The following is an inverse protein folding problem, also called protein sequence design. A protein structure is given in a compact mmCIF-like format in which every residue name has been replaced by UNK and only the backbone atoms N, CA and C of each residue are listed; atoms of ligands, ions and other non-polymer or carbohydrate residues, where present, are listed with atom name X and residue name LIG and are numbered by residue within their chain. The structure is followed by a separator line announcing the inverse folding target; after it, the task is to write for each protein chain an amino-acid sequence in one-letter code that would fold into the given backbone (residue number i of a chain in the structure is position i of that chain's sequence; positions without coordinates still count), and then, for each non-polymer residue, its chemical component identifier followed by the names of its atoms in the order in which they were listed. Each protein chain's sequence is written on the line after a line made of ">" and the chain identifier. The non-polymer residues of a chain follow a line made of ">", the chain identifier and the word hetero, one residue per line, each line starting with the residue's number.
data_IF_332303818516
#
_entry.id   IF_332303818516
#
_cell.length_a   1.000
_cell.length_b   1.000
_cell.length_c   1.000
_cell.angle_alpha   90.00
_cell.angle_beta   90.00
_cell.angle_gamma   90.00
#
_symmetry.space_group_name_H-M   'P 1'
#
loop_
_entity.id
_entity.type
_entity.pdbx_description
1 polymer ?
#
# COMPACT_ATOMS: atom_id res chain seq x y z
N UNK A 1 14.81 28.67 -5.47
CA UNK A 1 13.69 27.29 -5.41
C UNK A 1 12.43 27.38 -5.49
N UNK A 2 11.71 26.85 -6.20
CA UNK A 2 10.44 27.01 -7.00
C UNK A 2 9.76 26.44 -5.61
N UNK A 3 8.63 26.84 -5.23
CA UNK A 3 7.49 26.13 -4.19
C UNK A 3 6.81 24.70 -4.65
N UNK A 4 6.73 23.85 -3.87
CA UNK A 4 5.85 22.54 -4.72
C UNK A 4 4.23 22.72 -4.16
N UNK A 5 3.40 22.98 -4.75
CA UNK A 5 2.37 23.34 -5.04
C UNK A 5 1.73 22.57 -3.92
N UNK A 6 0.49 22.99 -3.28
CA UNK A 6 -0.14 22.27 -1.86
C UNK A 6 -1.11 21.41 -2.50
N UNK A 7 -0.72 20.34 -3.30
CA UNK A 7 -1.66 19.68 -3.62
C UNK A 7 -1.46 17.88 -2.85
N UNK A 8 -2.97 18.13 -2.29
CA UNK A 8 -3.46 16.82 -1.10
C UNK A 8 -2.97 15.31 -1.75
N UNK A 9 -1.87 14.47 -0.49
CA UNK A 9 -1.68 13.61 -0.46
C UNK A 9 -2.82 12.77 0.15
N UNK A 10 -3.76 12.38 -0.44
CA UNK A 10 -5.02 11.66 0.37
C UNK A 10 -4.88 10.66 -0.12
N UNK A 11 -4.26 9.44 0.73
CA UNK A 11 -4.26 7.65 0.44
C UNK A 11 -5.82 7.61 0.85
N UNK A 12 -6.34 7.51 -0.42
CA UNK A 12 -7.67 6.82 -0.15
C UNK A 12 -7.59 5.44 -0.38
N UNK A 13 -8.15 4.29 1.21
CA UNK A 13 -7.16 3.19 0.88
C UNK A 13 -8.99 2.68 -0.14
N UNK A 14 -8.85 2.03 -0.89
CA UNK A 14 -9.49 1.25 -1.92
C UNK A 14 -10.75 -0.08 -1.02
N UNK A 15 -11.72 0.30 -1.18
CA UNK A 15 -12.70 -0.55 -0.88
C UNK A 15 -13.58 -0.32 -1.94
N UNK A 16 -13.60 -1.50 -2.45
CA UNK A 16 -13.92 -2.03 -3.55
C UNK A 16 -15.61 -2.03 -3.50
N UNK A 17 -16.56 -1.34 -4.09
CA UNK A 17 -17.91 -1.81 -4.47
C UNK A 17 -17.96 -2.25 -5.75
N UNK A 18 -17.81 -3.71 -6.14
CA UNK A 18 -18.59 -4.12 -7.59
C UNK A 18 -20.32 -3.44 -7.14
N UNK A 19 -20.52 -2.91 -8.66
CA UNK A 19 -22.11 -2.77 -9.12
C UNK A 19 -21.89 -2.92 -10.28
N UNK A 20 -22.74 -4.09 -10.63
CA UNK A 20 -23.56 -4.83 -12.02
C UNK A 20 -24.38 -4.09 -12.58
N UNK A 21 -24.54 -3.42 -13.62
CA UNK A 21 -25.37 -2.79 -14.21
C UNK A 21 -25.44 -3.15 -16.00
N UNK A 22 -26.18 -4.25 -16.51
CA UNK A 22 -25.99 -4.70 -17.75
C UNK A 22 -26.82 -3.36 -18.51
N UNK A 23 -26.81 -3.56 -19.52
CA UNK A 23 -27.41 -2.98 -20.98
C UNK A 23 -27.02 -3.73 -22.37
N UNK A 24 -27.97 -4.49 -22.84
CA UNK A 24 -27.22 -4.58 -24.15
C UNK A 24 -27.39 -3.93 -25.55
N UNK A 25 -26.81 -3.98 -26.58
CA UNK A 25 -27.13 -4.15 -28.04
C UNK A 25 -26.68 -5.21 -28.65
N UNK A 26 -27.84 -6.08 -29.35
CA UNK A 26 -27.66 -6.96 -30.12
C UNK A 26 -27.12 -6.18 -31.95
N UNK A 27 -26.20 -6.47 -32.30
CA UNK A 27 -25.47 -6.79 -33.57
C UNK A 27 -25.29 -8.13 -34.31
N UNK A 28 -26.38 -7.76 -35.37
CA UNK A 28 -26.10 -9.10 -36.28
C UNK A 28 -25.17 -9.45 -37.08
N UNK A 29 -24.42 -10.45 -36.72
CA UNK A 29 -23.38 -10.73 -37.50
C UNK A 29 -23.94 -11.91 -38.73
N UNK A 30 -23.39 -12.03 -40.25
CA UNK A 30 -23.83 -13.00 -40.72
C UNK A 30 -22.84 -14.02 -40.64
N UNK A 31 -23.58 -15.52 -40.91
CA UNK A 31 -22.53 -16.55 -41.16
C UNK A 31 -21.69 -16.65 -42.05
N UNK A 32 -20.36 -16.42 -42.39
CA UNK A 32 -19.75 -16.78 -43.58
C UNK A 32 -19.09 -18.14 -43.68
N UNK A 33 -19.64 -18.97 -44.40
CA UNK A 33 -19.38 -20.23 -44.77
C UNK A 33 -18.05 -20.64 -44.73
N UNK A 34 -17.56 -22.05 -44.45
CA UNK A 34 -16.18 -22.28 -44.21
C UNK A 34 -16.15 -23.38 -45.26
N UNK A 35 -15.10 -23.18 -46.11
CA UNK A 35 -14.74 -24.69 -47.01
C UNK A 35 -14.27 -25.96 -46.50
N UNK A 36 -14.89 -27.24 -46.84
CA UNK A 36 -15.04 -27.93 -46.48
C UNK A 36 -13.81 -28.22 -47.56
N UNK A 37 -12.37 -28.95 -47.23
CA UNK A 37 -11.64 -29.74 -46.85
C UNK A 37 -10.91 -30.43 -46.28
N UNK A 38 -11.35 -31.70 -45.63
CA UNK A 38 -10.50 -32.74 -44.73
C UNK A 38 -9.81 -33.49 -45.46
N UNK A 39 -8.52 -33.07 -44.71
CA UNK A 39 -7.31 -33.78 -44.79
C UNK A 39 -7.04 -35.21 -43.77
N UNK A 40 -6.47 -35.73 -43.65
CA UNK A 40 -6.25 -37.26 -43.42
C UNK A 40 -5.94 -37.21 -41.90
N UNK A 41 -6.60 -38.07 -40.75
CA UNK A 41 -5.97 -37.52 -39.46
C UNK A 41 -4.77 -38.54 -38.94
N UNK A 42 -4.09 -38.04 -38.80
CA UNK A 42 -2.39 -38.85 -38.97
C UNK A 42 -1.98 -38.43 -37.50
N UNK A 43 -2.12 -39.70 -36.99
CA UNK A 43 -1.24 -39.80 -35.18
C UNK A 43 -1.40 -38.95 -34.24
N UNK A 44 -2.67 -39.05 -32.96
CA UNK A 44 -2.84 -37.99 -31.97
C UNK A 44 -1.72 -38.45 -31.22
N UNK A 45 -1.33 -39.43 -31.16
CA UNK A 45 -0.37 -39.99 -30.14
C UNK A 45 1.09 -38.81 -30.29
N UNK A 46 1.48 -38.13 -30.69
CA UNK A 46 2.79 -37.26 -30.96
C UNK A 46 2.27 -35.54 -30.64
N UNK A 47 1.13 -35.27 -30.27
CA UNK A 47 0.67 -34.10 -29.21
C UNK A 47 0.79 -33.79 -28.06
N UNK A 48 0.67 -35.20 -27.02
CA UNK A 48 0.99 -35.40 -25.48
C UNK A 48 2.24 -34.77 -25.36
N UNK A 49 3.33 -34.09 -26.08
CA UNK A 49 4.50 -33.70 -25.04
C UNK A 49 4.53 -32.14 -25.66
N UNK A 50 3.87 -31.39 -26.24
CA UNK A 50 4.16 -29.86 -26.21
C UNK A 50 4.52 -29.31 -25.15
N UNK A 51 5.28 -28.96 -24.02
CA UNK A 51 5.58 -27.89 -23.42
C UNK A 51 4.25 -27.06 -23.07
N UNK A 52 3.20 -26.66 -22.41
CA UNK A 52 2.28 -26.02 -21.74
C UNK A 52 3.19 -24.69 -21.38
N UNK A 53 3.19 -24.28 -22.84
CA UNK A 53 3.58 -22.76 -22.55
C UNK A 53 2.57 -21.94 -21.71
N UNK A 54 2.62 -22.00 -20.12
CA UNK A 54 1.72 -21.39 -19.17
C UNK A 54 1.53 -19.93 -19.81
N UNK A 55 0.25 -19.23 -19.79
CA UNK A 55 -0.36 -18.04 -19.83
C UNK A 55 0.81 -17.40 -18.64
N UNK A 56 1.73 -16.61 -18.94
CA UNK A 56 2.49 -15.85 -18.14
C UNK A 56 1.30 -15.44 -16.91
N UNK A 57 1.15 -15.54 -15.58
CA UNK A 57 0.54 -15.42 -14.53
C UNK A 57 0.35 -13.92 -14.78
N UNK A 58 -0.71 -13.20 -14.32
CA UNK A 58 -1.47 -11.92 -14.21
C UNK A 58 0.19 -11.32 -13.34
N UNK A 59 0.43 -9.91 -13.05
CA UNK A 59 1.46 -9.49 -12.81
C UNK A 59 1.31 -9.09 -11.34
N UNK A 60 -0.21 -8.83 -10.87
CA UNK A 60 -0.89 -8.62 -9.75
C UNK A 60 -1.10 -9.76 -8.94
N UNK A 61 -1.41 -11.21 -10.08
CA UNK A 61 -1.71 -12.59 -8.67
C UNK A 61 0.26 -13.00 -8.72
N UNK A 62 1.07 -12.62 -9.00
CA UNK A 62 2.21 -12.75 -8.84
C UNK A 62 2.63 -12.00 -7.34
N UNK A 63 2.73 -10.57 -7.93
CA UNK A 63 3.19 -10.04 -6.37
C UNK A 63 1.86 -10.46 -5.34
N UNK A 64 0.86 -10.56 -5.45
CA UNK A 64 0.22 -10.86 -3.90
C UNK A 64 0.38 -12.70 -3.88
N UNK A 65 1.16 -13.03 -4.19
CA UNK A 65 1.72 -14.31 -3.93
C UNK A 65 2.77 -14.37 -3.02
N UNK A 66 3.39 -12.75 -3.06
CA UNK A 66 4.88 -13.16 -2.61
C UNK A 66 4.44 -12.39 -0.91
N UNK A 67 5.03 -13.03 0.26
CA UNK A 67 4.36 -12.25 1.27
C UNK A 67 5.22 -10.92 1.80
N UNK A 68 4.79 -9.62 2.22
CA UNK A 68 4.70 -8.63 2.39
C UNK A 68 5.89 -8.49 2.29
N UNK A 69 6.96 -8.97 3.27
CA UNK A 69 8.18 -8.63 3.81
C UNK A 69 9.33 -8.59 2.63
N UNK A 70 9.23 -9.95 1.64
CA UNK A 70 9.71 -10.22 0.75
C UNK A 70 9.33 -9.17 -0.38
N UNK A 71 8.25 -9.28 -0.48
CA UNK A 71 7.89 -8.17 -1.52
C UNK A 71 8.10 -6.80 -1.44
N UNK A 72 8.50 -6.52 -0.17
CA UNK A 72 9.50 -4.85 -0.02
C UNK A 72 10.73 -5.52 -0.10
N UNK A 73 11.56 -6.11 0.45
CA UNK A 73 12.38 -6.80 0.22
C UNK A 73 13.69 -6.35 -1.29
N UNK A 74 12.14 -6.65 -2.03
CA UNK A 74 12.74 -6.98 -3.85
C UNK A 74 13.54 -5.47 -4.34
N UNK A 75 13.11 -4.52 -3.22
CA UNK A 75 13.10 -3.14 -3.98
C UNK A 75 14.59 -2.74 -2.74
N UNK A 76 15.38 -3.23 -2.05
CA UNK A 76 16.57 -3.15 -1.09
C UNK A 76 16.93 -1.67 -2.01
N UNK A 77 18.06 -2.40 -2.82
CA UNK A 77 18.58 -1.94 -3.76
C UNK A 77 18.03 -0.69 -4.28
N UNK A 78 16.80 -0.48 -4.32
CA UNK A 78 16.97 0.74 -4.89
C UNK A 78 16.25 2.27 -3.39
N UNK A 79 15.75 1.03 -2.77
CA UNK A 79 15.31 1.50 -1.28
C UNK A 79 17.09 2.24 -0.48
N UNK A 80 17.87 1.33 -0.58
CA UNK A 80 19.51 1.84 -0.12
C UNK A 80 20.17 2.99 -1.29
N UNK A 81 19.67 2.29 -2.39
CA UNK A 81 20.37 3.78 -3.46
C UNK A 81 19.39 5.15 -3.04
N UNK A 82 18.63 5.21 -2.85
CA UNK A 82 17.63 6.57 -2.56
C UNK A 82 17.92 7.19 -1.23
N UNK A 83 18.25 5.69 -0.30
CA UNK A 83 18.71 6.40 1.14
C UNK A 83 20.23 7.41 1.46
N UNK A 84 21.13 6.48 0.64
CA UNK A 84 22.40 7.13 0.74
C UNK A 84 22.23 8.82 -0.21
N UNK A 85 21.30 8.74 -1.13
CA UNK A 85 21.42 9.81 -2.01
C UNK A 85 20.87 11.54 -1.57
N UNK A 86 19.48 10.66 -0.96
CA UNK A 86 19.40 11.71 -0.24
C UNK A 86 19.03 12.06 1.77
N UNK A 87 20.38 11.13 2.01
CA UNK A 87 20.77 11.07 3.45
C UNK A 87 19.68 10.82 4.40
N UNK A 88 18.41 10.08 4.13
CA UNK A 88 17.62 10.02 4.74
C UNK A 88 17.54 8.06 5.44
N UNK A 89 16.93 8.10 6.67
CA UNK A 89 17.30 6.68 7.19
C UNK A 89 16.03 5.57 6.37
N UNK A 90 16.60 4.67 5.81
CA UNK A 90 16.37 3.54 5.21
C UNK A 90 15.12 3.11 5.56
N UNK A 91 14.97 3.00 6.79
CA UNK A 91 13.59 2.26 7.47
C UNK A 91 12.18 3.27 7.17
N UNK A 92 12.29 4.93 6.74
CA UNK A 92 11.63 5.61 6.63
C UNK A 92 10.86 5.31 5.34
N UNK A 93 12.11 5.24 4.39
CA UNK A 93 11.82 4.80 3.03
C UNK A 93 10.74 3.62 2.84
N UNK A 94 11.44 2.57 3.61
CA UNK A 94 10.33 1.59 3.62
C UNK A 94 9.28 1.36 4.48
N UNK A 95 9.04 2.07 5.54
CA UNK A 95 8.10 2.32 6.44
C UNK A 95 6.57 3.00 5.48
N UNK A 96 6.94 3.94 4.19
CA UNK A 96 6.29 4.81 3.77
C UNK A 96 5.32 3.77 2.70
N UNK A 97 6.92 3.09 2.10
CA UNK A 97 6.53 2.09 1.21
C UNK A 97 5.36 1.22 1.23
N UNK A 98 5.63 0.57 2.50
CA UNK A 98 4.82 -0.10 2.81
C UNK A 98 3.39 -0.16 3.14
N UNK A 99 2.89 1.32 3.83
CA UNK A 99 1.96 2.07 3.69
C UNK A 99 1.22 2.12 2.55
N UNK A 100 2.04 2.97 1.54
CA UNK A 100 1.26 3.38 0.15
C UNK A 100 0.72 2.27 -0.59
N UNK A 101 1.51 1.48 -1.09
CA UNK A 101 1.30 -0.03 -1.68
C UNK A 101 1.95 -1.36 -1.53
N UNK A 102 2.65 -1.23 -0.37
CA UNK A 102 2.98 -2.81 0.24
C UNK A 102 3.60 -3.29 -0.39
N UNK A 103 4.54 -2.48 -1.13
CA UNK A 103 5.61 -3.09 -2.67
C UNK A 103 5.11 -3.49 -3.39
N UNK A 104 3.29 -2.77 -3.94
CA UNK A 104 3.16 -3.56 -5.42
C UNK A 104 3.29 -2.43 -6.58
N UNK A 105 3.56 -2.98 -7.46
CA UNK A 105 3.51 -2.30 -8.78
C UNK A 105 2.26 -2.16 -9.38
N UNK A 106 0.89 -3.22 -9.07
CA UNK A 106 -0.16 -2.89 -9.89
C UNK A 106 -1.18 -3.71 -9.22
N UNK A 107 -2.39 -3.20 -9.50
CA UNK A 107 -4.02 -3.18 -8.76
C UNK A 107 -4.49 -4.49 -9.59
N UNK A 108 -5.23 -5.06 -9.37
CA UNK A 108 -5.92 -6.14 -10.39
C UNK A 108 -6.17 -5.81 -11.97
N UNK A 109 -6.35 -6.57 -12.52
CA UNK A 109 -6.34 -6.49 -13.99
C UNK A 109 -4.64 -5.81 -14.30
N UNK A 110 -3.51 -5.90 -13.77
CA UNK A 110 -2.21 -5.48 -13.87
C UNK A 110 -2.09 -3.72 -14.38
N UNK A 111 -2.81 -2.94 -13.84
CA UNK A 111 -3.25 -1.61 -13.94
C UNK A 111 -2.06 -1.09 -12.98
N UNK A 112 -0.99 0.04 -13.58
CA UNK A 112 -0.09 0.31 -12.40
C UNK A 112 -1.08 0.88 -11.30
N UNK A 113 -0.52 0.44 -10.02
CA UNK A 113 -1.09 1.07 -8.89
C UNK A 113 -1.31 2.53 -8.66
N UNK A 114 -2.61 3.12 -8.77
CA UNK A 114 -2.88 4.54 -8.54
C UNK A 114 -3.66 4.94 -7.74
N UNK A 115 -3.66 5.40 -6.64
CA UNK A 115 -4.84 6.06 -5.63
C UNK A 115 -6.38 6.85 -6.22
N UNK A 116 -7.19 6.29 -5.70
CA UNK A 116 -8.57 7.18 -6.30
C UNK A 116 -8.10 8.89 -6.35
N UNK A 117 -7.23 9.24 -5.76
CA UNK A 117 -6.64 10.57 -5.51
C UNK A 117 -5.60 10.98 -6.33
N UNK A 118 -5.08 9.94 -7.45
CA UNK A 118 -4.28 10.01 -8.42
C UNK A 118 -2.81 10.16 -7.71
N UNK A 119 -2.68 9.42 -6.72
CA UNK A 119 -1.04 9.09 -6.50
C UNK A 119 -0.24 7.77 -7.05
N UNK A 120 0.63 7.81 -7.27
CA UNK A 120 1.36 7.08 -8.28
C UNK A 120 2.42 6.19 -7.91
N UNK A 121 2.44 5.13 -7.94
CA UNK A 121 3.38 4.09 -8.00
C UNK A 121 3.82 3.34 -6.15
N UNK A 122 4.97 2.73 -6.16
CA UNK A 122 5.34 2.33 -5.13
C UNK A 122 5.75 3.36 -3.91
N UNK A 123 5.57 4.38 -4.23
CA UNK A 123 5.78 5.21 -3.03
C UNK A 123 4.30 5.92 -2.84
N UNK A 124 3.26 5.79 -3.68
CA UNK A 124 1.96 6.77 -3.92
C UNK A 124 2.68 8.13 -4.49
N UNK A 125 3.25 8.90 -5.29
CA UNK A 125 3.78 10.11 -5.50
C UNK A 125 2.45 10.51 -6.50
N UNK A 126 2.19 11.47 -5.50
CA UNK A 126 1.19 12.92 -6.02
C UNK A 126 1.82 13.77 -7.05
N UNK A 127 0.86 13.80 -8.38
CA UNK A 127 1.27 14.23 -9.82
C UNK A 127 2.16 15.67 -9.85
N UNK A 128 1.75 16.19 -8.95
CA UNK A 128 2.57 17.82 -8.55
C UNK A 128 3.83 17.49 -8.06
N UNK A 129 3.87 16.96 -7.14
CA UNK A 129 5.21 16.19 -6.68
C UNK A 129 6.34 15.44 -7.14
N UNK A 130 5.62 14.75 -7.73
CA UNK A 130 6.16 14.22 -9.07
C UNK A 130 6.82 14.56 -10.34
N UNK A 131 6.27 15.92 -10.85
CA UNK A 131 6.55 16.84 -11.54
C UNK A 131 7.53 17.21 -10.88
N UNK A 132 7.65 17.99 -9.65
CA UNK A 132 9.00 18.50 -9.11
C UNK A 132 10.00 18.11 -8.95
N UNK A 133 9.57 16.59 -8.51
CA UNK A 133 10.76 16.02 -8.13
C UNK A 133 11.60 15.16 -9.63
N UNK A 134 10.48 15.20 -10.22
CA UNK A 134 11.27 14.84 -11.69
C UNK A 134 12.12 15.97 -12.14
N UNK A 135 11.60 17.16 -12.30
CA UNK A 135 11.96 17.85 -13.03
C UNK A 135 13.48 18.63 -11.73
N UNK A 136 13.31 18.57 -10.60
CA UNK A 136 14.99 18.51 -9.84
C UNK A 136 15.92 17.46 -9.58
N UNK A 137 15.23 16.48 -9.95
CA UNK A 137 16.34 14.99 -9.91
C UNK A 137 16.90 14.28 -11.35
N UNK A 138 15.74 15.13 -12.38
CA UNK A 138 16.42 14.99 -13.44
C UNK A 138 15.80 13.07 -13.68
N UNK A 139 14.25 13.00 -13.32
CA UNK A 139 13.82 11.79 -13.68
C UNK A 139 13.20 11.24 -14.62
N UNK A 140 12.86 10.13 -15.29
CA UNK A 140 12.92 9.80 -16.32
C UNK A 140 10.79 10.30 -16.56
N UNK A 141 10.14 9.42 -17.67
CA UNK A 141 9.00 10.61 -17.78
C UNK A 141 7.87 9.33 -17.24
N UNK A 142 8.27 8.53 -16.60
CA UNK A 142 6.82 7.64 -16.62
C UNK A 142 7.06 7.20 -14.67
N UNK A 143 5.80 8.02 -14.02
CA UNK A 143 5.78 7.70 -12.20
C UNK A 143 5.83 6.60 -11.83
N UNK A 144 5.71 5.52 -12.74
CA UNK A 144 5.49 4.19 -12.55
C UNK A 144 6.59 3.53 -12.38
N UNK A 145 7.63 3.84 -13.04
CA UNK A 145 9.50 2.98 -13.34
C UNK A 145 9.89 3.29 -11.45
N UNK A 146 9.44 1.98 -11.15
CA UNK A 146 10.03 1.71 -9.71
C UNK A 146 11.48 2.49 -8.63
N UNK A 147 12.35 2.65 -9.62
CA UNK A 147 13.45 3.33 -9.49
C UNK A 147 13.46 4.86 -9.35
N UNK A 148 12.60 5.30 -10.24
CA UNK A 148 12.36 7.13 -10.68
C UNK A 148 10.93 6.91 -9.94
N UNK A 149 10.19 6.47 -9.00
CA UNK A 149 9.50 6.40 -7.71
C UNK A 149 9.74 6.33 -6.52
N UNK A 150 10.53 5.88 -6.42
CA UNK A 150 11.29 5.21 -4.98
C UNK A 150 12.52 6.79 -4.55
N UNK A 151 12.98 7.21 -5.99
CA UNK A 151 13.51 8.30 -5.71
C UNK A 151 13.19 9.01 -5.55
N UNK A 152 11.67 9.63 -6.14
CA UNK A 152 11.05 10.92 -6.07
C UNK A 152 10.92 10.74 -4.66
N UNK A 153 9.85 10.03 -4.32
CA UNK A 153 9.27 9.07 -2.65
C UNK A 153 10.38 9.94 -1.83
N UNK A 154 11.81 9.63 -1.81
CA UNK A 154 12.81 9.79 -1.12
C UNK A 154 13.19 11.00 -0.76
N UNK A 155 13.36 11.64 -2.21
CA UNK A 155 13.36 13.02 -2.01
C UNK A 155 12.37 13.89 -1.49
N UNK A 156 11.34 13.76 -1.54
CA UNK A 156 10.02 14.53 -0.95
C UNK A 156 9.98 13.63 0.68
N UNK A 157 10.39 12.76 1.24
CA UNK A 157 10.67 12.79 2.64
C UNK A 157 11.96 13.74 2.79
N UNK A 158 12.77 13.73 2.34
CA UNK A 158 13.80 14.75 2.39
C UNK A 158 13.27 16.34 2.89
N UNK A 159 12.96 16.55 1.96
CA UNK A 159 12.47 17.84 1.60
C UNK A 159 11.09 17.89 3.05
N UNK A 160 10.04 17.29 3.11
CA UNK A 160 9.50 17.13 4.32
C UNK A 160 10.16 16.98 5.40
N UNK A 161 11.16 16.38 5.98
CA UNK A 161 11.64 16.29 7.09
C UNK A 161 12.66 17.61 7.55
N UNK A 162 13.13 18.13 6.43
CA UNK A 162 13.55 19.47 6.46
C UNK A 162 12.64 20.11 6.94
N UNK A 163 11.50 20.70 6.72
CA UNK A 163 10.30 21.69 6.88
C UNK A 163 9.77 21.69 7.98
N UNK A 164 9.96 19.87 8.63
CA UNK A 164 8.44 19.51 9.70
C UNK A 164 9.19 19.20 10.25
N UNK A 165 10.54 18.16 10.77
CA UNK A 165 11.13 17.55 11.27
C UNK A 165 10.39 16.35 11.62
N UNK A 166 10.88 15.15 12.27
CA UNK A 166 10.18 13.72 12.66
C UNK A 166 9.27 14.27 14.06
N UNK A 167 8.30 13.19 13.99
CA UNK A 167 7.34 12.23 13.05
C UNK A 167 6.47 13.33 12.22
N UNK A 168 6.36 14.70 11.92
CA UNK A 168 5.26 15.47 11.72
C UNK A 168 5.37 15.39 9.94
N UNK A 169 6.45 14.96 9.76
CA UNK A 169 7.49 14.94 8.11
C UNK A 169 6.47 13.94 7.50
N UNK A 170 5.71 12.77 8.20
CA UNK A 170 4.80 11.42 7.78
C UNK A 170 3.73 12.09 7.67
N UNK A 171 3.10 12.66 8.82
CA UNK A 171 1.28 13.72 8.72
C UNK A 171 2.24 14.54 7.16
N UNK A 172 2.45 15.31 6.90
CA UNK A 172 3.01 15.93 5.88
C UNK A 172 2.79 15.27 4.59
N UNK A 173 3.12 13.68 4.57
CA UNK A 173 3.26 13.12 3.44
C UNK A 173 1.74 12.57 2.86
N UNK A 174 1.33 11.85 4.20
CA UNK A 174 -0.18 11.33 3.84
C UNK A 174 -1.03 12.66 3.64
N UNK A 175 -1.00 13.06 4.74
CA UNK A 175 -2.55 14.43 4.62
C UNK A 175 -1.94 15.42 3.73
N UNK A 176 -0.65 15.86 3.79
CA UNK A 176 -0.49 17.10 2.63
C UNK A 176 0.62 18.43 3.45
N UNK A 177 1.20 18.89 2.99
CA UNK A 177 1.79 20.34 4.02
C UNK A 177 0.95 21.50 4.05
N UNK A 178 0.19 21.16 3.55
CA UNK A 178 -0.98 22.50 3.64
C UNK A 178 -1.80 22.07 4.84
N UNK A 179 -2.49 21.14 5.15
CA UNK A 179 -3.03 20.49 5.85
C UNK A 179 -2.59 20.33 7.66
N UNK A 180 -0.98 19.97 7.27
CA UNK A 180 -0.31 19.59 8.43
C UNK A 180 -0.15 21.11 8.99
N UNK A 181 0.04 22.35 7.93
CA UNK A 181 0.33 24.39 8.66
C UNK A 181 -1.07 24.09 9.00
N UNK A 182 -2.29 23.89 8.52
CA UNK A 182 -3.03 24.01 9.39
C UNK A 182 -3.80 23.33 10.92
N UNK A 183 -2.71 22.19 10.52
CA UNK A 183 -2.92 21.36 12.23
C UNK A 183 -1.86 22.51 13.36
N UNK A 184 -0.55 23.02 12.58
CA UNK A 184 0.08 23.23 13.48
C UNK A 184 -0.17 24.62 13.77
N UNK A 185 -0.94 25.39 12.82
CA UNK A 185 -2.06 26.49 13.47
C UNK A 185 -2.56 26.33 14.41
N UNK A 186 -3.39 25.69 14.53
CA UNK A 186 -4.62 25.09 15.30
C UNK A 186 -5.67 25.11 14.84
N UNK A 187 -5.62 25.55 14.02
CA UNK A 187 -7.00 25.33 12.76
C UNK A 187 -7.66 24.75 12.50
N UNK A 188 -6.58 23.40 12.66
CA UNK A 188 -7.80 21.91 11.94
C UNK A 188 -6.67 20.97 12.29
N UNK A 189 -7.74 20.07 12.90
CA UNK A 189 -7.39 18.32 13.83
C UNK A 189 -6.93 17.11 12.53
N UNK A 190 -5.92 16.24 13.20
CA UNK A 190 -5.14 15.83 11.98
C UNK A 190 -6.86 14.44 11.48
N UNK A 191 -6.91 13.91 10.41
CA UNK A 191 -7.67 13.25 10.19
C UNK A 191 -7.55 11.66 10.91
N UNK A 192 -8.58 10.79 11.13
CA UNK A 192 -7.90 9.43 12.10
C UNK A 192 -7.28 8.68 11.00
N UNK A 193 -7.43 8.74 9.93
CA UNK A 193 -6.06 8.12 8.94
C UNK A 193 -5.14 8.21 9.18
N UNK A 194 -4.88 9.74 8.84
CA UNK A 194 -3.04 10.41 8.87
C UNK A 194 -2.55 9.84 10.71
N UNK A 195 -3.51 10.48 11.75
CA UNK A 195 -3.12 9.81 12.58
C UNK A 195 -2.87 8.01 12.49
N UNK A 196 -3.77 7.06 12.48
CA UNK A 196 -3.09 5.77 12.26
C UNK A 196 -2.03 5.94 11.02
N UNK A 197 -1.80 6.04 10.40
CA UNK A 197 -0.49 6.02 9.28
C UNK A 197 0.59 6.43 9.86
N UNK A 198 1.17 7.69 10.77
CA UNK A 198 1.67 8.49 11.71
C UNK A 198 2.16 7.03 12.77
N UNK A 199 0.63 6.29 13.34
CA UNK A 199 0.81 5.75 14.53
C UNK A 199 1.84 4.17 14.10
N UNK A 200 1.25 3.83 12.64
CA UNK A 200 1.69 2.95 12.25
C UNK A 200 3.50 2.48 11.96
N UNK A 201 3.77 3.86 11.99
CA UNK A 201 4.91 4.12 10.62
C UNK A 201 5.76 3.61 12.24
N UNK A 202 5.12 4.76 12.84
CA UNK A 202 6.25 5.27 14.59
C UNK A 202 6.66 4.02 15.03
N UNK A 203 5.27 3.05 15.39
CA UNK A 203 5.68 1.64 15.72
C UNK A 203 6.51 0.91 14.92
N UNK A 204 6.63 0.54 13.52
CA UNK A 204 7.72 0.23 12.70
C UNK A 204 8.95 0.47 12.86
N UNK A 205 9.21 1.79 13.43
CA UNK A 205 10.13 2.50 14.06
C UNK A 205 11.17 2.50 15.18
N UNK A 206 10.16 1.48 15.71
CA UNK A 206 10.66 1.42 17.03
C UNK A 206 10.70 2.93 18.17
N UNK A 207 9.35 3.39 17.78
CA UNK A 207 9.48 4.63 18.32
C UNK A 207 7.92 4.81 18.70
N UNK A 208 7.38 4.42 20.12
CA UNK A 208 5.62 4.60 20.28
C UNK A 208 5.37 5.78 20.19
N UNK A 209 4.26 6.18 19.91
CA UNK A 209 3.45 7.47 19.74
C UNK A 209 3.33 8.09 21.30
N UNK A 210 3.56 9.17 21.63
CA UNK A 210 3.16 10.06 22.29
C UNK A 210 2.32 11.09 22.25
N UNK A 211 0.80 11.23 23.51
CA UNK A 211 0.31 12.44 22.76
C UNK A 211 0.61 14.00 22.91
N UNK A 212 0.03 14.22 21.89
CA UNK A 212 0.86 16.15 22.10
C UNK A 212 2.05 16.28 21.96
N UNK A 213 2.87 14.82 21.24
CA UNK A 213 4.09 15.13 20.56
C UNK A 213 4.57 15.96 19.24
N UNK A 214 5.29 16.90 19.36
CA UNK A 214 5.72 18.35 17.89
C UNK A 214 4.17 19.12 18.03
N UNK A 215 3.70 19.36 18.31
CA UNK A 215 2.55 20.47 18.49
C UNK A 215 1.26 19.96 17.47
N UNK A 216 1.49 18.54 17.18
CA UNK A 216 0.13 17.61 16.28
C UNK A 216 -0.82 17.94 16.94
N UNK A 217 -1.86 18.19 16.55
CA UNK A 217 -2.98 18.12 17.28
C UNK A 217 -3.87 17.63 16.82
N UNK A 218 -4.21 16.30 17.40
CA UNK A 218 -5.05 14.81 17.75
C UNK A 218 -6.44 15.34 17.66
N UNK A 219 -7.45 15.27 16.45
CA UNK A 219 -8.67 15.20 16.77
C UNK A 219 -9.19 14.69 18.22
N UNK A 220 -9.91 15.87 19.12
CA UNK A 220 -10.27 15.75 20.54
C UNK A 220 -10.86 14.52 20.16
N UNK A 221 -10.92 13.46 20.82
CA UNK A 221 -11.01 12.08 20.83
C UNK A 221 -12.75 11.71 21.33
N UNK A 222 -13.66 12.29 20.68
CA UNK A 222 -14.90 11.47 20.74
C UNK A 222 -13.99 9.91 19.92
N UNK A 223 -14.45 9.09 20.64
CA UNK A 223 -13.56 7.60 20.65
C UNK A 223 -13.79 7.30 19.55
N UNK A 224 -13.13 7.84 18.23
CA UNK A 224 -13.56 7.35 16.71
C UNK A 224 -12.56 5.90 16.83
N UNK A 225 -13.60 4.93 15.94
CA UNK A 225 -13.36 3.71 16.04
C UNK A 225 -11.47 3.52 15.66
N UNK A 226 -10.55 3.37 16.58
CA UNK A 226 -9.37 3.62 16.42
C UNK A 226 -8.98 2.36 15.72
N UNK A 227 -8.81 2.39 14.31
CA UNK A 227 -8.35 1.32 13.70
C UNK A 227 -6.81 1.10 13.15
N UNK A 228 -6.37 -0.28 12.90
CA UNK A 228 -4.74 -0.37 12.46
C UNK A 228 -5.17 -1.61 11.58
N UNK A 229 -4.51 -0.55 10.20
CA UNK A 229 -4.42 -1.52 9.35
C UNK A 229 -3.25 -2.54 9.01
N UNK A 230 -4.26 -3.66 8.99
CA UNK A 230 -2.99 -4.91 8.78
C UNK A 230 -2.87 -5.35 7.61
N UNK A 231 -2.68 -6.88 7.19
CA UNK A 231 -1.90 -7.77 5.65
C UNK A 231 -2.88 -9.19 6.25
N UNK A 232 -3.92 -9.45 5.50
CA UNK A 232 -4.14 -10.70 5.50
C UNK A 232 -3.64 -11.58 4.66
N UNK A 233 -4.40 -12.96 5.24
CA UNK A 233 -3.07 -13.95 4.14
C UNK A 233 -2.73 -14.01 2.78
N UNK A 234 -4.09 -13.52 2.33
CA UNK A 234 -3.98 -12.96 0.92
C UNK A 234 -3.17 -11.73 0.33
N UNK A 235 -3.03 -11.16 1.31
CA UNK A 235 -2.15 -10.01 0.96
C UNK A 235 -2.96 -8.81 1.01
N UNK A 236 -4.26 -8.46 1.21
CA UNK A 236 -5.22 -7.81 1.08
C UNK A 236 -5.38 -7.17 2.69
N UNK A 237 -5.11 -5.64 2.50
CA UNK A 237 -5.16 -4.83 3.84
C UNK A 237 -6.28 -5.23 4.18
N UNK A 238 -6.39 -5.25 5.74
CA UNK A 238 -7.47 -5.41 6.80
C UNK A 238 -7.51 -4.21 7.54
N UNK A 239 -8.79 -2.75 8.12
CA UNK A 239 -8.50 -2.65 9.22
C UNK A 239 -9.44 -3.19 10.31
N UNK A 240 -8.70 -3.33 11.23
CA UNK A 240 -9.02 -3.74 12.61
C UNK A 240 -9.26 -2.51 13.86
N UNK A 241 -10.63 -2.88 14.33
CA UNK A 241 -10.93 -1.80 15.67
C UNK A 241 -10.12 -2.48 16.36
N UNK A 242 -9.60 -1.83 16.83
CA UNK A 242 -8.89 -2.27 18.42
C UNK A 242 -9.47 -2.01 20.03
N UNK A 243 -10.83 -1.43 20.21
CA UNK A 243 -11.85 -1.99 20.63
C UNK A 243 -12.73 -3.22 20.59
N UNK A 244 -12.63 -3.99 19.49
CA UNK A 244 -12.85 -5.34 19.22
C UNK A 244 -12.29 -6.55 19.31
N UNK A 245 -11.25 -6.16 19.53
CA UNK A 245 -10.39 -7.19 19.77
C UNK A 245 -10.00 -7.89 21.30
N UNK A 246 -10.57 -9.07 21.20
CA UNK A 246 -10.05 -9.97 22.41
C UNK A 246 -8.64 -10.71 22.99
N UNK A 247 -7.83 -10.73 21.44
CA UNK A 247 -6.74 -11.23 21.52
C UNK A 247 -5.98 -11.82 20.48
N UNK A 248 -4.41 -12.01 20.79
CA UNK A 248 -3.85 -12.43 19.95
C UNK A 248 -3.01 -13.22 20.07
N UNK A 249 -3.01 -14.14 18.94
CA UNK A 249 -2.22 -15.66 19.10
C UNK A 249 -1.07 -16.06 17.78
N UNK A 250 -0.26 -16.81 18.59
CA UNK A 250 0.43 -17.55 17.08
C UNK A 250 -0.60 -18.35 16.22
N UNK A 251 -0.56 -18.49 14.80
CA UNK A 251 -1.61 -19.34 13.79
C UNK A 251 -0.84 -20.94 14.18
N UNK A 252 -1.83 -21.98 14.06
CA UNK A 252 -1.54 -23.35 14.78
C UNK A 252 -1.05 -23.85 13.62
N UNK A 253 -0.45 -24.78 13.22
CA UNK A 253 -0.72 -25.89 12.28
C UNK A 253 -1.42 -26.45 11.34
N UNK A 254 -1.41 -25.75 10.28
CA UNK A 254 -2.75 -26.12 9.12
C UNK A 254 -4.18 -25.33 9.56
N UNK A 255 -4.14 -24.51 10.32
CA UNK A 255 -5.10 -23.98 11.02
C UNK A 255 -5.61 -22.33 9.42
N UNK A 256 -4.68 -21.87 9.05
CA UNK A 256 -4.58 -20.91 7.91
C UNK A 256 -3.77 -21.01 6.93
N UNK A 257 -3.37 -20.73 5.75
CA UNK A 257 -1.96 -20.40 5.19
C UNK A 257 -1.20 -20.09 5.55
N UNK A 258 0.05 -20.67 5.04
CA UNK A 258 1.94 -20.31 5.73
C UNK A 258 2.10 -19.07 5.49
N UNK A 259 1.37 -18.36 5.01
CA UNK A 259 1.52 -16.99 5.41
C UNK A 259 0.73 -16.12 6.43
N UNK A 260 0.16 -16.71 6.86
CA UNK A 260 -0.53 -16.41 8.17
C UNK A 260 0.43 -16.24 9.45
N UNK A 261 0.58 -15.35 10.19
CA UNK A 261 1.62 -15.63 11.65
C UNK A 261 1.03 -14.70 12.66
N UNK A 262 -0.02 -14.66 12.75
CA UNK A 262 -0.87 -14.24 13.65
C UNK A 262 -2.47 -14.46 13.31
N UNK A 263 -3.33 -14.49 14.50
CA UNK A 263 -4.62 -15.02 14.88
C UNK A 263 -5.14 -13.92 15.53
N UNK A 264 -6.10 -13.03 15.10
CA UNK A 264 -6.84 -12.17 16.48
C UNK A 264 -7.93 -12.52 16.61
N UNK A 265 -8.61 -12.36 17.78
CA UNK A 265 -9.87 -13.04 18.21
C UNK A 265 -10.77 -11.71 18.22
N UNK A 266 -11.54 -11.50 17.47
CA UNK A 266 -12.94 -10.26 17.45
C UNK A 266 -14.13 -10.44 18.63
N UNK A 267 -14.36 -11.76 19.22
CA UNK A 267 -15.27 -12.11 19.84
C UNK A 267 -16.10 -12.75 19.01
N UNK A 268 -16.74 -12.18 17.85
CA UNK A 268 -17.69 -12.51 16.71
C UNK A 268 -16.91 -13.74 15.31
N UNK A 269 -15.39 -13.59 15.37
CA UNK A 269 -15.07 -14.36 14.44
C UNK A 269 -13.10 -14.22 14.86
N UNK A 270 -12.31 -14.54 13.93
CA UNK A 270 -11.21 -14.87 13.89
C UNK A 270 -10.41 -14.23 12.85
N UNK A 271 -9.69 -13.95 12.67
CA UNK A 271 -8.78 -12.67 11.65
C UNK A 271 -7.19 -13.34 11.46
N UNK A 272 -6.97 -13.80 10.47
CA UNK A 272 -5.24 -14.14 10.28
C UNK A 272 -5.07 -12.93 9.92
N UNK A 273 -3.76 -12.59 9.72
CA UNK A 273 -2.64 -11.25 9.77
C UNK A 273 -1.40 -11.95 9.28
N UNK A 274 -0.76 -11.18 8.79
CA UNK A 274 1.02 -12.09 8.04
C UNK A 274 1.84 -11.24 8.92
N UNK A 275 1.51 -10.05 9.75
CA UNK A 275 2.29 -9.69 10.84
C UNK A 275 1.96 -10.55 12.15
N UNK A 276 3.92 -10.16 12.54
CA UNK A 276 3.61 -11.74 13.95
C UNK A 276 3.44 -10.98 14.87
N UNK A 277 3.04 -11.69 16.07
CA UNK A 277 2.45 -11.88 16.88
C UNK A 277 2.28 -10.24 17.96
N UNK A 278 3.98 -10.24 18.19
CA UNK A 278 4.60 -9.03 19.10
C UNK A 278 4.06 -7.83 17.82
N UNK A 279 4.40 -7.72 16.64
CA UNK A 279 4.35 -6.90 15.76
C UNK A 279 2.27 -6.36 15.97
N UNK A 280 1.55 -7.70 15.98
CA UNK A 280 -0.02 -7.29 15.69
C UNK A 280 -0.29 -6.63 17.33
N UNK A 281 0.52 -7.10 18.25
CA UNK A 281 -0.48 -7.11 19.59
C UNK A 281 0.06 -5.57 19.72
N UNK A 282 1.69 -4.89 19.44
CA UNK A 282 1.78 -3.82 19.47
C UNK A 282 0.96 -2.53 19.04
N UNK A 283 0.69 -3.03 17.28
CA UNK A 283 -0.30 -2.45 16.58
C UNK A 283 -1.48 -1.98 17.28
N UNK A 284 -2.57 -3.16 17.57
CA UNK A 284 -3.15 -3.43 18.27
C UNK A 284 -3.40 -2.55 19.74
N UNK A 285 -2.52 -2.85 20.40
CA UNK A 285 -2.18 -1.58 21.64
C UNK A 285 -2.15 -0.47 21.31
N UNK A 286 -1.69 -0.16 20.49
CA UNK A 286 -1.52 1.59 20.28
C UNK A 286 -2.84 2.07 19.84
N UNK A 287 -3.67 1.07 19.14
CA UNK A 287 -5.49 1.73 19.17
C UNK A 287 -6.51 1.47 19.76
N UNK A 288 -6.03 1.20 21.14
CA UNK A 288 -6.67 0.86 21.86
C UNK A 288 -7.15 -0.70 22.20
N UNK A 289 -6.95 -1.46 22.12
CA UNK A 289 -6.75 -2.87 22.24
C UNK A 289 -6.74 -3.24 23.62
N UNK A 290 -7.68 -4.19 24.39
CA UNK A 290 -7.12 -3.99 25.79
C UNK A 290 -6.60 -5.90 26.11
N UNK A 291 -5.21 -5.75 25.34
CA UNK A 291 -4.77 -6.84 25.05
C UNK A 291 -3.31 -7.49 26.63
#
# INVERSE_FOLDING_TARGET
>A
MPRPSDSFCAAALLAGLVALGGLGMWSTIHPLEAPRHAAPVGDLALLASTPQVGFPQPVFDAENAIPLEERLARWDRLIDEAAKRFDVPRGWIVAVMRQESGGRTVLQGDIPITSTAGAMGLMQVMPDTWRDMRLDYRLGGNPYDPHDNVIAGAAYIKFLNGKYGYPALFAAYNDGPGNLEANLAGTRDLPAETIAYLTNIRIRLGDAPRPGENGLRMASATPAKTTVTLTRPDGQAIAIEGASVKGVRAVLPGEYPESASAVIDLGKGRQAVREDVALTTQLLKAVGAKL
#
